data_IF_468048978121
#
_entry.id   IF_468048978121
#
_cell.length_a   1.000
_cell.length_b   1.000
_cell.length_c   1.000
_cell.angle_alpha   90.00
_cell.angle_beta   90.00
_cell.angle_gamma   90.00
#
_symmetry.space_group_name_H-M   'P 1'
#
loop_
_entity.id
_entity.type
_entity.pdbx_description
1 polymer ?
#
# COMPACT_ATOMS: atom_id res chain seq x y z
N UNK A 1 1.80 -15.10 3.57
CA UNK A 1 2.27 -13.66 3.75
C UNK A 1 3.51 -13.49 3.34
N UNK A 2 4.15 -12.15 3.21
CA UNK A 2 5.44 -11.69 3.27
C UNK A 2 6.45 -13.05 3.80
N UNK A 3 7.11 -13.52 2.41
CA UNK A 3 8.55 -14.10 3.29
C UNK A 3 9.72 -13.35 3.72
N UNK A 4 10.10 -12.12 3.19
CA UNK A 4 10.74 -11.07 4.16
C UNK A 4 10.43 -9.71 3.92
N UNK A 5 10.77 -8.99 4.94
CA UNK A 5 10.97 -7.54 5.13
C UNK A 5 12.01 -6.99 5.28
N UNK A 6 12.21 -5.88 4.55
CA UNK A 6 13.45 -4.89 4.70
C UNK A 6 13.34 -3.60 4.94
N UNK A 7 13.64 -3.34 6.59
CA UNK A 7 13.50 -2.29 7.08
C UNK A 7 14.18 -1.62 6.98
N UNK A 8 14.58 -0.17 6.51
CA UNK A 8 15.06 0.91 6.52
C UNK A 8 15.07 1.91 7.97
N UNK A 9 15.88 2.96 7.98
CA UNK A 9 15.76 3.63 9.12
C UNK A 9 14.00 3.97 9.37
N UNK A 10 13.90 5.25 10.29
CA UNK A 10 12.51 5.63 10.19
C UNK A 10 12.13 6.80 9.44
N UNK A 11 11.57 6.15 8.86
CA UNK A 11 10.53 7.30 7.72
C UNK A 11 11.40 7.49 6.59
N UNK A 12 12.28 6.30 6.02
CA UNK A 12 13.26 6.15 5.07
C UNK A 12 13.49 4.99 4.44
N UNK A 13 13.22 4.51 3.25
CA UNK A 13 13.55 3.86 2.39
C UNK A 13 14.86 2.49 2.25
N UNK A 14 14.75 1.94 2.38
CA UNK A 14 15.95 0.77 2.67
C UNK A 14 16.96 0.78 1.66
N UNK A 15 18.47 1.10 1.43
CA UNK A 15 19.51 0.93 0.47
C UNK A 15 18.79 -0.20 -0.59
N UNK A 16 18.85 -0.06 -1.60
CA UNK A 16 18.99 -1.06 -2.80
C UNK A 16 19.74 -2.19 -2.32
N UNK A 17 20.87 -2.19 -2.02
CA UNK A 17 21.61 -3.44 -1.27
C UNK A 17 21.03 -4.28 -0.49
N UNK A 18 20.54 -3.99 0.64
CA UNK A 18 19.64 -4.61 1.40
C UNK A 18 18.34 -5.00 0.75
N UNK A 19 17.97 -4.50 -0.23
CA UNK A 19 16.51 -5.27 -1.12
C UNK A 19 17.16 -6.23 -2.07
N UNK A 20 18.26 -5.92 -2.56
CA UNK A 20 19.10 -7.30 -3.16
C UNK A 20 19.65 -8.46 -2.46
N UNK A 21 20.13 -8.05 -1.24
CA UNK A 21 20.55 -9.55 -0.23
C UNK A 21 19.16 -10.04 0.21
N UNK A 22 18.12 -9.58 0.59
CA UNK A 22 16.84 -10.34 1.22
C UNK A 22 16.26 -10.74 -0.15
N UNK A 23 16.31 -9.91 -1.88
CA UNK A 23 15.94 -10.77 -3.14
C UNK A 23 16.35 -12.17 -2.81
N UNK A 24 18.10 -12.22 -3.44
CA UNK A 24 18.91 -13.45 -3.37
C UNK A 24 18.92 -14.05 -2.23
N UNK A 25 18.54 -14.30 -0.82
CA UNK A 25 18.49 -14.78 0.51
C UNK A 25 17.03 -15.73 -0.20
N UNK A 26 16.05 -15.03 -0.72
CA UNK A 26 14.59 -15.47 -0.88
C UNK A 26 14.62 -16.24 -2.20
N UNK A 27 15.73 -16.37 -3.28
CA UNK A 27 15.31 -16.56 -4.37
C UNK A 27 14.91 -18.50 -4.15
N UNK A 28 13.61 -18.32 -5.59
CA UNK A 28 13.21 -19.73 -5.79
C UNK A 28 13.23 -19.98 -7.24
N UNK A 29 12.78 -21.32 -7.50
CA UNK A 29 12.26 -21.25 -8.98
C UNK A 29 10.83 -21.07 -9.33
N UNK A 30 10.05 -20.21 -8.26
CA UNK A 30 8.93 -19.62 -8.67
C UNK A 30 8.79 -18.42 -9.04
N UNK A 31 9.73 -17.16 -8.90
CA UNK A 31 10.18 -16.00 -9.52
C UNK A 31 9.76 -15.34 -7.96
N UNK A 32 10.14 -14.11 -8.09
CA UNK A 32 9.68 -13.32 -7.08
C UNK A 32 8.69 -12.33 -6.97
N UNK A 33 7.69 -11.83 -6.29
CA UNK A 33 7.43 -10.29 -6.18
C UNK A 33 8.00 -9.35 -4.82
N UNK A 34 8.03 -8.05 -5.54
CA UNK A 34 8.99 -6.95 -4.88
C UNK A 34 7.47 -5.85 -4.83
N UNK A 35 6.62 -5.71 -3.46
CA UNK A 35 6.04 -4.93 -3.21
C UNK A 35 6.86 -3.68 -2.82
N UNK A 36 6.06 -2.32 -2.94
CA UNK A 36 6.93 -1.68 -2.65
C UNK A 36 5.89 -0.16 -2.28
N UNK A 37 5.99 0.49 -1.89
CA UNK A 37 4.82 1.49 -1.66
C UNK A 37 5.60 2.71 -2.01
N UNK A 38 4.36 3.42 -2.86
CA UNK A 38 4.65 4.36 -3.89
C UNK A 38 5.08 5.62 -3.02
N UNK A 39 6.16 5.68 -2.97
CA UNK A 39 7.18 6.97 -2.35
C UNK A 39 8.68 6.75 -3.39
N UNK A 40 9.06 7.91 -3.29
CA UNK A 40 10.28 8.24 -4.50
C UNK A 40 11.32 7.50 -4.12
N UNK A 41 12.10 7.52 -2.80
CA UNK A 41 12.75 6.77 -2.02
C UNK A 41 12.72 5.25 -2.29
N UNK A 42 11.64 4.89 -2.07
CA UNK A 42 11.07 3.26 -2.28
C UNK A 42 11.04 2.82 -4.05
N UNK A 43 10.85 3.50 -4.78
CA UNK A 43 10.38 3.23 -6.10
C UNK A 43 11.76 3.02 -6.74
N UNK A 44 13.17 4.01 -5.91
CA UNK A 44 14.40 3.95 -6.76
C UNK A 44 15.33 2.95 -6.22
N UNK A 45 15.25 2.61 -4.90
CA UNK A 45 15.74 1.33 -3.90
C UNK A 45 15.25 0.45 -4.61
N UNK A 46 14.18 0.04 -4.51
CA UNK A 46 13.11 -1.90 -4.84
C UNK A 46 13.32 -1.49 -6.35
N UNK A 47 13.17 -0.76 -6.99
CA UNK A 47 13.72 -0.74 -8.39
C UNK A 47 15.01 -1.15 -9.24
N UNK A 48 16.04 -0.12 -8.66
CA UNK A 48 17.55 -0.52 -8.76
C UNK A 48 18.06 -2.12 -8.36
N UNK A 49 17.10 -2.68 -6.94
CA UNK A 49 17.07 -3.69 -6.67
C UNK A 49 16.84 -5.03 -7.71
N UNK A 50 15.67 -4.66 -7.99
CA UNK A 50 14.69 -5.34 -8.81
C UNK A 50 15.64 -5.52 -10.19
N UNK A 51 15.91 -4.40 -10.53
CA UNK A 51 16.70 -4.47 -12.08
C UNK A 51 17.87 -5.59 -12.20
N UNK A 52 19.11 -5.16 -10.99
CA UNK A 52 20.19 -6.05 -10.86
C UNK A 52 19.89 -7.50 -10.80
N UNK A 53 18.59 -7.58 -10.07
CA UNK A 53 18.11 -9.08 -9.93
C UNK A 53 17.92 -9.86 -10.96
N UNK A 54 16.99 -9.06 -12.12
CA UNK A 54 16.37 -9.37 -13.30
C UNK A 54 17.68 -9.55 -14.28
N UNK A 55 19.28 -8.79 -14.30
CA UNK A 55 20.35 -8.72 -15.15
C UNK A 55 20.88 -9.84 -14.52
N UNK A 56 20.89 -10.23 -13.77
CA UNK A 56 21.09 -11.85 -13.05
C UNK A 56 20.57 -13.16 -13.45
N UNK A 57 19.64 -12.88 -14.07
CA UNK A 57 19.12 -14.09 -14.71
C UNK A 57 17.38 -14.45 -13.62
N UNK A 58 17.34 -13.89 -12.84
CA UNK A 58 16.41 -14.12 -12.03
C UNK A 58 14.90 -13.62 -12.61
N UNK A 59 13.82 -14.17 -12.15
CA UNK A 59 12.60 -13.50 -12.37
C UNK A 59 11.88 -12.67 -10.86
N UNK A 60 11.83 -11.71 -11.01
CA UNK A 60 10.77 -10.28 -10.19
C UNK A 60 9.62 -9.47 -11.06
N UNK A 61 8.68 -9.63 -10.39
CA UNK A 61 7.84 -8.73 -10.45
C UNK A 61 7.58 -7.92 -9.37
N UNK A 62 7.06 -6.87 -9.62
CA UNK A 62 6.86 -5.20 -8.98
C UNK A 62 5.55 -4.39 -8.68
N UNK A 63 5.15 -4.89 -7.43
CA UNK A 63 4.02 -4.29 -7.56
C UNK A 63 4.03 -2.88 -6.79
N UNK A 64 3.57 -2.01 -7.17
CA UNK A 64 3.52 -0.69 -6.81
C UNK A 64 2.09 -0.58 -5.92
N UNK A 65 2.28 -0.15 -4.93
CA UNK A 65 1.08 0.17 -3.80
C UNK A 65 0.78 1.73 -4.16
N UNK A 66 -0.44 2.27 -4.57
CA UNK A 66 -0.73 3.47 -4.46
C UNK A 66 -2.25 3.82 -4.29
N UNK A 67 -2.73 3.34 -3.16
CA UNK A 67 -3.77 4.01 -3.08
C UNK A 67 -4.14 5.42 -2.64
N UNK A 68 -3.57 6.10 -1.79
CA UNK A 68 -3.96 6.99 -1.10
C UNK A 68 -4.59 8.17 -1.74
N UNK A 69 -6.21 8.25 -1.87
CA UNK A 69 -6.26 9.52 -2.39
C UNK A 69 -6.43 10.75 -2.36
N UNK A 70 -5.95 10.95 -1.00
CA UNK A 70 -5.08 12.59 -0.67
C UNK A 70 -5.01 13.52 -2.02
N UNK A 71 -3.96 13.00 -2.16
CA UNK A 71 -3.18 13.10 -3.15
C UNK A 71 -3.60 13.30 -4.68
N UNK A 72 -4.02 14.33 -5.37
CA UNK A 72 -4.14 14.22 -6.77
C UNK A 72 -2.98 14.08 -7.45
N UNK A 73 -2.95 13.73 -8.51
CA UNK A 73 -1.87 13.35 -10.09
C UNK A 73 -1.77 15.35 -9.81
N UNK A 74 -2.34 15.97 -10.18
CA UNK A 74 -1.37 17.46 -10.15
C UNK A 74 -0.82 18.00 -8.73
N UNK A 75 -0.78 17.22 -7.47
CA UNK A 75 -0.08 17.79 -6.38
C UNK A 75 0.71 17.04 -6.71
N UNK A 76 1.49 15.76 -7.08
CA UNK A 76 2.84 15.23 -6.83
C UNK A 76 3.21 14.54 -8.48
N UNK A 77 4.54 14.53 -8.15
CA UNK A 77 5.38 14.43 -9.55
C UNK A 77 5.19 11.93 -9.55
N UNK A 78 5.29 11.68 -8.49
CA UNK A 78 5.45 10.13 -8.23
C UNK A 78 4.00 9.72 -8.16
N UNK A 79 3.11 10.62 -8.11
CA UNK A 79 1.58 10.18 -8.33
C UNK A 79 0.88 9.78 -6.72
N UNK A 80 -0.12 9.31 -6.62
CA UNK A 80 -0.60 8.70 -4.74
C UNK A 80 0.63 7.98 -3.81
N UNK A 81 0.29 8.49 -2.63
CA UNK A 81 1.21 7.82 -2.17
C UNK A 81 -0.01 5.90 -1.84
N UNK A 82 1.37 5.25 -1.38
CA UNK A 82 0.97 4.03 -0.82
C UNK A 82 0.80 3.78 0.60
N UNK A 83 -0.47 3.14 0.88
CA UNK A 83 -0.84 3.30 2.71
C UNK A 83 -1.48 2.46 2.75
N UNK A 84 -2.32 1.90 3.60
CA UNK A 84 -3.19 0.68 4.22
C UNK A 84 -3.46 -0.44 3.10
N UNK A 85 -3.66 -0.44 1.63
CA UNK A 85 -4.50 -1.28 0.68
C UNK A 85 -2.80 -2.23 0.91
N UNK A 86 -1.92 -1.78 1.33
CA UNK A 86 -0.36 -2.60 0.65
C UNK A 86 -0.43 -4.05 1.80
N UNK A 87 -1.16 -3.79 3.29
CA UNK A 87 -1.40 -4.87 4.06
C UNK A 87 -2.34 -5.86 3.38
N UNK A 88 -3.66 -5.65 2.68
CA UNK A 88 -4.59 -6.60 1.88
C UNK A 88 -3.76 -6.81 0.74
N UNK A 89 -2.72 -6.18 -0.37
CA UNK A 89 -2.49 -6.80 -1.44
C UNK A 89 -1.46 -7.70 -1.11
N UNK A 90 -0.91 -7.61 -0.05
CA UNK A 90 0.49 -8.80 0.46
C UNK A 90 -0.33 -9.68 0.66
N UNK A 91 -1.43 -9.35 1.86
CA UNK A 91 -2.27 -10.82 2.56
C UNK A 91 -2.81 -11.43 1.19
N UNK A 92 -3.59 -10.87 0.00
CA UNK A 92 -4.27 -11.70 -0.79
C UNK A 92 -2.67 -12.43 -1.74
N UNK A 93 -2.14 -11.75 -1.99
CA UNK A 93 -0.43 -12.13 -2.92
C UNK A 93 -0.18 -13.25 -2.32
N UNK A 94 0.23 -13.29 -0.76
CA UNK A 94 0.72 -14.07 0.09
C UNK A 94 -0.36 -15.32 0.11
N UNK A 95 -1.65 -15.34 0.11
CA UNK A 95 -2.18 -16.59 -0.05
C UNK A 95 -2.05 -17.37 -1.29
N UNK A 96 -2.46 -16.61 -2.21
CA UNK A 96 -1.91 -17.00 -4.16
C UNK A 96 -0.72 -17.94 -4.15
N UNK A 97 0.78 -17.38 -3.62
CA UNK A 97 1.73 -17.55 -3.39
C UNK A 97 1.51 -18.81 -2.75
N UNK A 98 0.98 -19.18 -1.49
CA UNK A 98 1.09 -20.39 -0.79
C UNK A 98 0.05 -21.39 -1.44
N UNK A 99 -1.17 -21.30 -2.08
CA UNK A 99 -1.44 -22.23 -2.43
C UNK A 99 -0.78 -23.29 -3.67
N UNK A 100 0.43 -22.51 -4.24
CA UNK A 100 1.23 -22.95 -5.56
C UNK A 100 0.39 -22.88 -6.96
N UNK A 101 -0.84 -22.34 -6.58
CA UNK A 101 -1.62 -22.71 -7.86
C UNK A 101 -1.42 -21.46 -9.15
N UNK A 102 -1.04 -19.97 -8.87
CA UNK A 102 -0.61 -19.13 -9.48
C UNK A 102 0.98 -18.67 -9.57
N UNK A 103 0.96 -18.24 -10.84
CA UNK A 103 2.82 -18.01 -11.14
C UNK A 103 3.16 -16.38 -10.67
N UNK A 104 4.28 -15.90 -11.03
CA UNK A 104 4.36 -14.92 -10.16
C UNK A 104 3.44 -13.36 -11.00
N UNK A 105 3.29 -13.73 -12.48
CA UNK A 105 2.76 -12.73 -13.35
C UNK A 105 1.18 -12.85 -12.82
N UNK A 106 0.00 -13.81 -12.55
CA UNK A 106 -1.13 -13.79 -12.55
C UNK A 106 -1.10 -12.99 -11.07
N UNK A 107 -0.03 -13.62 -10.02
CA UNK A 107 -0.46 -12.57 -8.91
C UNK A 107 -0.06 -11.00 -9.29
N UNK A 108 0.75 -10.51 -9.62
CA UNK A 108 0.91 -9.54 -10.49
C UNK A 108 -0.14 -8.69 -10.59
N UNK A 109 -0.94 -9.44 -11.78
CA UNK A 109 -1.87 -9.12 -12.76
C UNK A 109 -3.20 -8.63 -11.35
N UNK A 110 -3.19 -10.03 -10.68
CA UNK A 110 -4.65 -9.08 -9.54
C UNK A 110 -4.50 -8.38 -8.60
N UNK A 111 -2.96 -8.15 -8.26
CA UNK A 111 -2.53 -7.14 -7.19
C UNK A 111 -2.57 -6.26 -7.48
N UNK A 112 -2.20 -5.63 -9.01
CA UNK A 112 -2.73 -4.90 -9.43
C UNK A 112 -3.88 -4.16 -9.69
N UNK A 113 -4.64 -5.00 -10.20
CA UNK A 113 -6.46 -4.78 -10.06
C UNK A 113 -7.05 -4.37 -8.88
N UNK A 114 -5.97 -5.28 -7.36
CA UNK A 114 -6.84 -4.25 -6.44
C UNK A 114 -6.18 -3.16 -6.02
N UNK A 115 -5.08 -2.64 -6.58
CA UNK A 115 -4.68 -1.11 -6.40
C UNK A 115 -5.71 -0.25 -7.33
N UNK A 116 -6.01 -0.92 -8.49
CA UNK A 116 -6.43 -0.22 -9.01
C UNK A 116 -8.14 0.46 -8.60
N UNK A 117 -8.98 -0.64 -7.78
CA UNK A 117 -9.78 -0.02 -7.22
C UNK A 117 -9.57 0.17 -5.96
N UNK A 118 -8.40 0.28 -5.44
CA UNK A 118 -8.70 0.74 -4.00
C UNK A 118 -8.55 1.79 -3.54
N UNK A 119 -8.85 2.36 -2.64
CA UNK A 119 -8.62 3.70 -1.89
C UNK A 119 -8.72 3.89 -0.36
N UNK A 120 -7.58 4.71 -0.04
CA UNK A 120 -7.34 5.12 1.19
C UNK A 120 -7.28 6.56 1.56
N UNK A 121 -8.05 7.17 2.56
CA UNK A 121 -7.84 8.34 3.20
C UNK A 121 -7.80 8.58 4.51
N UNK A 122 -6.66 9.08 5.16
CA UNK A 122 -6.39 9.12 6.73
C UNK A 122 -7.14 10.70 6.92
N UNK A 123 -7.33 10.95 7.80
CA UNK A 123 -7.22 12.18 9.27
C UNK A 123 -6.17 11.89 10.55
N UNK A 124 -5.41 13.01 10.77
CA UNK A 124 -4.60 13.28 11.40
C UNK A 124 -4.85 14.48 12.57
N UNK A 125 -5.14 14.22 13.71
CA UNK A 125 -5.07 14.89 14.71
C UNK A 125 -4.38 15.75 15.97
N UNK A 126 -2.86 14.88 15.33
CA UNK A 126 -1.38 15.34 16.19
C UNK A 126 -0.39 15.17 14.84
N UNK A 127 0.31 15.56 14.66
CA UNK A 127 1.75 15.62 14.32
C UNK A 127 2.21 14.31 14.72
N UNK A 128 2.90 13.24 14.17
CA UNK A 128 4.15 12.83 14.96
C UNK A 128 5.48 13.07 15.12
N UNK A 129 6.26 12.75 15.61
CA UNK A 129 7.68 12.81 16.52
C UNK A 129 8.33 11.70 16.07
N UNK A 130 9.87 11.96 15.77
CA UNK A 130 10.83 10.82 15.34
C UNK A 130 11.51 10.91 16.51
N UNK A 131 11.97 9.93 16.77
CA UNK A 131 12.64 9.84 18.16
C UNK A 131 13.78 10.55 18.40
N UNK A 132 13.71 11.22 19.21
CA UNK A 132 14.59 12.66 19.58
C UNK A 132 14.63 13.64 19.17
N UNK A 133 13.54 13.83 18.73
CA UNK A 133 13.21 14.85 17.90
C UNK A 133 11.65 15.32 18.56
N UNK A 134 11.21 16.95 18.61
CA UNK A 134 9.96 17.79 18.62
C UNK A 134 8.79 16.83 17.42
N UNK A 135 7.61 17.25 17.50
CA UNK A 135 7.00 17.50 16.57
C UNK A 135 7.14 17.57 15.24
N UNK A 136 6.68 17.07 14.12
CA UNK A 136 7.31 17.69 13.03
C UNK A 136 6.73 18.70 12.45
N UNK A 137 6.01 19.49 12.67
CA UNK A 137 5.21 20.13 12.83
C UNK A 137 4.70 20.85 13.64
N UNK A 138 3.92 21.95 13.89
CA UNK A 138 3.18 22.78 14.76
C UNK A 138 1.42 22.21 14.14
N UNK A 139 0.08 21.91 14.65
CA UNK A 139 -0.83 21.79 14.63
C UNK A 139 -2.27 22.17 15.89
N UNK A 140 -2.77 23.59 15.50
CA UNK A 140 -3.86 23.42 16.53
C UNK A 140 -5.17 22.19 16.80
N UNK A 141 -5.29 22.24 18.64
CA UNK A 141 -6.11 21.40 18.90
C UNK A 141 -7.26 21.25 18.47
N UNK A 142 -7.81 22.20 17.80
CA UNK A 142 -9.09 22.51 17.56
C UNK A 142 -9.16 22.22 15.86
N UNK A 143 -7.80 21.74 15.80
CA UNK A 143 -7.89 21.57 13.94
C UNK A 143 -7.50 20.11 13.54
N UNK A 144 -7.90 19.54 12.28
CA UNK A 144 -7.03 18.45 11.71
C UNK A 144 -6.64 18.13 10.05
N UNK A 145 -6.45 17.44 10.29
CA UNK A 145 -5.42 17.14 8.94
C UNK A 145 -5.91 16.39 8.01
N UNK A 146 -6.27 16.67 7.33
CA UNK A 146 -7.06 15.70 6.04
C UNK A 146 -6.02 14.77 4.81
N UNK A 147 -5.77 13.70 5.23
CA UNK A 147 -4.53 13.11 4.23
C UNK A 147 -3.68 12.87 4.72
N UNK A 148 -3.28 13.40 5.73
CA UNK A 148 -2.10 13.37 6.63
C UNK A 148 -1.20 12.13 5.79
N UNK A 149 0.75 12.06 5.30
CA UNK A 149 1.42 11.45 4.99
C UNK A 149 1.55 10.00 6.26
N UNK A 150 2.10 8.94 5.67
CA UNK A 150 2.19 8.23 6.75
C UNK A 150 3.85 8.53 7.79
N UNK A 151 4.72 9.78 6.92
CA UNK A 151 5.70 9.97 7.33
C UNK A 151 5.63 11.34 7.72
N UNK A 152 4.31 11.78 8.03
CA UNK A 152 4.37 13.66 8.01
C UNK A 152 3.90 14.65 6.98
N UNK A 153 4.47 13.93 5.84
CA UNK A 153 4.42 14.71 4.69
C UNK A 153 2.54 15.43 4.76
N UNK A 154 2.66 16.44 4.22
CA UNK A 154 1.06 17.48 4.27
C UNK A 154 0.10 16.54 3.42
N UNK A 155 -1.11 16.92 4.30
CA UNK A 155 -2.53 16.41 3.30
C UNK A 155 -3.02 17.36 2.66
N UNK A 156 -4.27 17.12 2.23
CA UNK A 156 -5.10 17.96 1.08
C UNK A 156 -4.98 19.33 1.55
N UNK A 157 -5.60 19.39 2.86
CA UNK A 157 -6.21 20.29 3.58
C UNK A 157 -6.13 20.28 5.09
N UNK A 158 -6.38 21.38 5.99
CA UNK A 158 -6.15 21.26 7.21
C UNK A 158 -7.72 21.91 6.98
N UNK A 159 -8.53 21.35 8.23
CA UNK A 159 -10.16 22.17 8.53
C UNK A 159 -10.67 21.67 10.13
N UNK A 160 -11.20 22.47 10.16
CA UNK A 160 -11.69 22.20 11.83
C UNK A 160 -12.13 21.21 12.49
N UNK A 161 -11.89 20.84 13.41
CA UNK A 161 -11.84 19.20 14.40
C UNK A 161 -13.81 19.37 14.24
N UNK A 162 -13.74 18.25 13.92
CA UNK A 162 -15.67 17.91 14.07
C UNK A 162 -15.56 16.62 14.67
N UNK A 163 -16.59 16.13 15.00
CA UNK A 163 -17.28 14.93 15.35
C UNK A 163 -17.01 13.80 14.13
N UNK A 164 -16.97 12.40 15.01
CA UNK A 164 -16.36 11.26 14.01
C UNK A 164 -17.41 10.96 12.82
N UNK A 165 -18.74 11.40 13.36
CA UNK A 165 -19.85 11.27 11.89
C UNK A 165 -19.48 12.22 10.88
N UNK A 166 -19.24 12.87 10.98
CA UNK A 166 -19.11 14.07 9.95
C UNK A 166 -17.73 13.59 9.27
N UNK A 167 -16.65 13.07 10.32
CA UNK A 167 -15.34 12.97 9.58
C UNK A 167 -15.29 11.71 8.69
N UNK A 168 -16.08 10.85 9.07
CA UNK A 168 -16.86 9.96 8.41
C UNK A 168 -17.26 9.37 6.88
N UNK A 169 -18.06 10.70 7.08
CA UNK A 169 -19.05 11.14 5.78
C UNK A 169 -18.12 11.73 5.38
N UNK A 170 -17.08 12.66 5.52
CA UNK A 170 -15.90 13.73 4.59
C UNK A 170 -15.21 12.33 3.96
N UNK A 171 -14.82 11.18 4.11
CA UNK A 171 -13.84 10.08 4.13
C UNK A 171 -14.53 9.26 2.88
N UNK A 172 -16.15 8.91 3.16
CA UNK A 172 -16.60 7.95 2.18
C UNK A 172 -16.91 8.99 1.10
N UNK A 173 -17.33 10.33 1.30
CA UNK A 173 -17.83 11.17 0.08
C UNK A 173 -16.75 10.89 -1.41
N UNK A 174 -15.35 11.21 -0.47
CA UNK A 174 -14.36 11.58 -1.31
C UNK A 174 -13.99 9.72 -1.96
N UNK A 175 -14.08 9.00 -0.79
CA UNK A 175 -13.76 7.53 -1.08
C UNK A 175 -14.63 6.76 -2.79
N UNK A 176 -16.13 7.71 -2.03
CA UNK A 176 -16.99 7.36 -3.18
C UNK A 176 -16.67 7.61 -4.67
N UNK A 177 -16.22 8.79 -5.01
CA UNK A 177 -16.09 9.82 -6.10
C UNK A 177 -14.88 9.23 -6.95
N UNK A 178 -13.97 8.12 -6.32
CA UNK A 178 -12.73 7.82 -6.87
C UNK A 178 -12.66 6.06 -7.03
N UNK A 179 -13.03 5.47 -6.03
CA UNK A 179 -13.44 4.07 -5.97
C UNK A 179 -14.68 3.42 -6.90
N UNK A 180 -15.66 4.15 -7.42
CA UNK A 180 -17.02 4.03 -8.03
C UNK A 180 -17.31 2.59 -7.70
N UNK A 181 -18.02 2.94 -6.30
CA UNK A 181 -18.65 1.85 -5.70
C UNK A 181 -19.84 1.62 -6.11
N UNK A 182 -19.71 -0.05 -6.58
CA UNK A 182 -20.88 -0.44 -7.53
C UNK A 182 -21.71 -1.22 -5.57
N UNK A 183 -22.95 -0.88 -5.95
CA UNK A 183 -24.33 -1.50 -5.49
C UNK A 183 -24.27 -2.63 -5.51
N UNK A 184 -24.23 -3.37 -4.38
CA UNK A 184 -24.17 -5.05 -4.55
C UNK A 184 -24.56 -5.61 -6.02
N UNK A 185 -24.24 -6.39 -6.29
CA UNK A 185 -25.07 -7.63 -6.92
C UNK A 185 -25.10 -8.51 -6.04
N UNK A 186 -26.26 -9.57 -5.47
CA UNK A 186 -26.36 -9.82 -4.65
C UNK A 186 -25.73 -11.03 -4.78
N UNK A 187 -24.70 -11.56 -3.80
CA UNK A 187 -24.16 -12.69 -3.65
C UNK A 187 -24.88 -13.89 -4.41
N UNK A 188 -24.62 -14.54 -5.58
CA UNK A 188 -25.59 -15.96 -5.10
C UNK A 188 -25.39 -16.70 -3.75
N UNK A 189 -26.35 -16.60 -3.01
CA UNK A 189 -26.08 -18.25 -2.20
C UNK A 189 -25.59 -19.18 -2.56
N UNK A 190 -23.80 -19.23 -2.08
CA UNK A 190 -23.62 -20.61 -2.08
C UNK A 190 -23.75 -21.63 -1.39
N UNK A 191 -24.80 -22.50 -1.71
CA UNK A 191 -25.44 -23.52 -0.89
C UNK A 191 -24.12 -24.28 0.03
N UNK A 192 -23.88 -23.85 1.39
CA UNK A 192 -23.52 -24.69 1.83
C UNK A 192 -24.04 -26.40 2.05
N UNK A 193 -23.50 -27.23 0.98
CA UNK A 193 -23.98 -28.62 0.94
C UNK A 193 -23.24 -29.45 2.41
N UNK A 194 -23.39 -29.75 3.37
CA UNK A 194 -23.01 -30.18 4.15
C UNK A 194 -22.63 -32.16 4.21
N UNK A 195 -22.78 -32.27 2.78
CA UNK A 195 -22.80 -33.83 2.18
C UNK A 195 -21.03 -34.08 1.56
N UNK A 196 -20.43 -33.19 1.36
CA UNK A 196 -19.07 -33.51 0.87
C UNK A 196 -17.82 -33.82 1.69
N UNK A 197 -18.22 -34.28 2.98
CA UNK A 197 -17.28 -34.93 3.76
C UNK A 197 -16.93 -36.42 2.84
N UNK A 198 -15.90 -37.11 2.04
CA UNK A 198 -15.46 -37.87 2.00
C UNK A 198 -13.93 -38.33 2.40
#
# INVERSE_FOLDING_TARGET
MLTAAVAGNVFSSPPSRHVSAALQSTTTKGGSILFLINYTGDRLNFGLAAQRYKTSGHDVRVVTIADDIAIDRAMSTAGRRGLATAVLVIKVAGAMAESGKYNAEQIEAITNKINEHAGTLGVSLYPCSIPGRAKMFEMPDDMMEVGLGIHGEPGCHREALTDAQKIVDTIMTRLQGIVKFKKRCPYPAQSYNPQNKS
#
